data_IF_917437127328
#
_entry.id   IF_917437127328
#
_cell.length_a   1.000
_cell.length_b   1.000
_cell.length_c   1.000
_cell.angle_alpha   90.00
_cell.angle_beta   90.00
_cell.angle_gamma   90.00
#
_symmetry.space_group_name_H-M   'P 1'
#
loop_
_entity.id
_entity.type
_entity.pdbx_description
1 polymer ?
#
# COMPACT_ATOMS: atom_id res chain seq x y z
N UNK A 1 7.21 -22.57 0.99
CA UNK A 1 6.33 -21.37 -0.06
C UNK A 1 4.69 -21.34 0.88
N UNK A 2 4.63 -19.76 1.49
CA UNK A 2 2.87 -20.23 2.31
C UNK A 2 2.44 -18.48 1.46
N UNK A 3 1.52 -18.97 0.57
CA UNK A 3 0.45 -18.59 0.40
C UNK A 3 -0.34 -17.70 1.10
N UNK A 4 -0.79 -16.50 0.89
CA UNK A 4 -2.02 -15.86 1.37
C UNK A 4 -2.53 -14.98 0.59
N UNK A 5 -3.83 -14.71 1.34
CA UNK A 5 -4.99 -13.50 0.98
C UNK A 5 -4.91 -12.26 1.95
N UNK A 6 -4.34 -11.02 1.11
CA UNK A 6 -4.34 -9.68 2.32
C UNK A 6 -5.55 -9.20 2.56
N UNK A 7 -6.30 -8.81 3.30
CA UNK A 7 -8.08 -8.36 3.39
C UNK A 7 -6.93 -7.43 3.91
N UNK A 8 -7.81 -5.88 3.95
CA UNK A 8 -6.85 -4.57 5.21
C UNK A 8 -7.84 -3.00 4.89
N UNK A 9 -7.22 -2.28 5.10
CA UNK A 9 -7.63 -0.44 5.33
C UNK A 9 -6.61 -0.19 4.81
N UNK A 10 -6.04 0.77 3.62
CA UNK A 10 -5.38 1.65 3.14
C UNK A 10 -5.91 3.13 3.31
N UNK A 11 -5.02 3.89 3.70
CA UNK A 11 -5.05 5.38 3.21
C UNK A 11 -3.83 5.90 2.74
N UNK A 12 -3.86 7.07 2.00
CA UNK A 12 -2.08 7.44 1.55
C UNK A 12 -2.57 8.97 0.83
N UNK A 13 -1.26 9.46 1.18
CA UNK A 13 -0.90 11.12 1.11
C UNK A 13 0.05 10.83 -0.24
N UNK A 14 -0.36 11.49 -1.27
CA UNK A 14 -0.12 11.86 -2.66
C UNK A 14 0.60 13.27 -2.96
N UNK A 15 1.94 13.19 -3.64
CA UNK A 15 2.41 14.69 -3.81
C UNK A 15 3.17 14.73 -5.26
N UNK A 16 2.80 15.00 -6.45
CA UNK A 16 3.49 15.30 -7.27
C UNK A 16 3.38 16.48 -8.56
N UNK A 17 4.41 16.65 -9.24
CA UNK A 17 4.54 17.79 -10.05
C UNK A 17 3.85 17.58 -11.59
N UNK A 18 3.05 17.67 -11.90
CA UNK A 18 2.20 17.54 -13.32
C UNK A 18 2.16 19.02 -14.26
N UNK A 19 3.06 18.97 -15.09
CA UNK A 19 3.12 20.28 -16.18
C UNK A 19 3.02 21.55 -15.64
N UNK A 20 4.25 21.50 -14.47
CA UNK A 20 4.67 22.68 -13.35
C UNK A 20 3.66 22.82 -12.68
N UNK A 21 1.89 22.38 -12.35
CA UNK A 21 1.45 22.80 -11.57
C UNK A 21 1.74 21.81 -10.30
N UNK A 22 2.02 21.47 -9.20
CA UNK A 22 1.83 21.19 -7.62
C UNK A 22 0.42 20.43 -7.45
N UNK A 23 0.75 19.22 -7.79
CA UNK A 23 -0.90 18.58 -7.47
C UNK A 23 -0.40 17.56 -6.18
N UNK A 24 -1.68 17.95 -4.97
CA UNK A 24 -1.36 16.83 -3.60
C UNK A 24 -2.94 16.42 -3.79
N UNK A 25 -3.08 15.12 -3.37
CA UNK A 25 -4.13 14.64 -2.92
C UNK A 25 -3.95 13.87 -2.05
N UNK A 26 -5.06 13.24 -1.02
CA UNK A 26 -5.31 12.72 -0.07
C UNK A 26 -6.39 11.88 0.16
N UNK A 27 -6.71 10.73 0.61
CA UNK A 27 -7.11 9.44 0.10
C UNK A 27 -8.16 8.89 1.33
N UNK A 28 -9.53 8.86 1.07
CA UNK A 28 -10.26 8.13 2.13
C UNK A 28 -9.27 6.81 2.76
N UNK A 29 -9.82 6.24 3.74
CA UNK A 29 -9.50 5.42 4.26
C UNK A 29 -10.37 4.24 3.40
N UNK A 30 -9.73 3.25 2.38
CA UNK A 30 -10.47 1.99 1.56
C UNK A 30 -9.95 1.17 1.95
N UNK A 31 -11.14 -0.25 1.25
CA UNK A 31 -10.66 -1.46 1.49
C UNK A 31 -9.87 -1.73 1.14
N UNK A 32 -8.73 -2.81 1.28
CA UNK A 32 -7.89 -3.28 0.01
C UNK A 32 -7.29 -4.41 0.45
N UNK A 33 -7.59 -5.37 -1.17
CA UNK A 33 -6.92 -6.74 -0.91
C UNK A 33 -5.91 -6.63 -1.47
N UNK A 34 -5.37 -8.02 -1.37
CA UNK A 34 -3.94 -8.69 -2.31
C UNK A 34 -3.98 -10.63 -2.03
N UNK A 35 -2.99 -10.91 -2.80
CA UNK A 35 -2.50 -11.78 -2.83
C UNK A 35 -0.63 -11.92 -2.93
N UNK A 36 -0.61 -12.88 -1.62
CA UNK A 36 0.99 -12.83 -1.66
C UNK A 36 1.21 -14.75 -1.45
N UNK A 37 2.65 -14.36 -1.56
CA UNK A 37 3.70 -15.70 -1.24
C UNK A 37 5.07 -15.45 -0.68
N UNK A 38 5.31 -16.01 0.18
CA UNK A 38 6.62 -15.73 1.05
C UNK A 38 7.14 -17.59 0.70
N UNK A 39 8.63 -17.15 0.52
CA UNK A 39 9.44 -18.37 0.33
C UNK A 39 10.60 -18.36 1.24
N UNK A 40 10.60 -18.93 2.34
CA UNK A 40 11.68 -19.08 3.35
C UNK A 40 12.94 -19.35 2.79
N UNK A 41 13.95 -19.32 2.60
CA UNK A 41 15.38 -19.14 2.19
C UNK A 41 15.95 -19.68 3.14
N UNK A 42 15.68 -19.58 4.54
CA UNK A 42 16.77 -20.08 5.40
C UNK A 42 15.64 -20.16 6.72
N UNK A 43 15.87 -21.28 7.63
CA UNK A 43 14.86 -21.23 9.51
C UNK A 43 15.95 -21.43 10.39
N UNK A 44 16.69 -20.87 10.78
CA UNK A 44 17.55 -21.40 12.25
C UNK A 44 16.67 -21.72 13.87
N UNK A 45 17.60 -22.54 14.25
CA UNK A 45 16.97 -23.14 15.11
C UNK A 45 15.95 -22.55 16.70
N UNK A 46 16.31 -20.87 16.45
CA UNK A 46 15.97 -19.79 17.44
C UNK A 46 14.71 -19.26 16.69
N UNK A 47 14.45 -19.46 16.19
CA UNK A 47 12.67 -19.47 15.42
C UNK A 47 12.90 -17.80 14.26
N UNK A 48 14.21 -17.18 13.65
CA UNK A 48 14.54 -16.70 12.90
C UNK A 48 14.38 -17.09 11.37
N UNK A 49 13.65 -16.47 10.90
CA UNK A 49 13.75 -16.80 8.90
C UNK A 49 13.84 -15.33 8.34
N UNK A 50 14.73 -16.06 7.44
CA UNK A 50 14.88 -15.09 6.16
C UNK A 50 14.17 -15.69 4.83
N UNK A 51 13.33 -14.91 3.74
CA UNK A 51 12.69 -15.07 3.05
C UNK A 51 12.58 -14.14 2.04
N UNK A 52 11.68 -14.33 0.89
CA UNK A 52 11.60 -13.37 0.00
C UNK A 52 10.25 -13.36 0.31
N UNK A 53 9.29 -12.12 -0.33
CA UNK A 53 8.20 -11.93 -0.07
C UNK A 53 7.55 -11.44 -1.39
N UNK A 54 6.37 -12.04 -2.38
CA UNK A 54 6.06 -11.46 -3.36
C UNK A 54 4.21 -11.02 -3.14
N UNK A 55 4.22 -10.25 -3.36
CA UNK A 55 2.91 -9.56 -3.29
C UNK A 55 2.17 -8.96 -4.03
N UNK A 56 0.91 -8.82 -4.40
CA UNK A 56 0.06 -8.10 -5.51
C UNK A 56 -1.24 -7.14 -4.31
N UNK A 57 -0.94 -6.04 -4.22
CA UNK A 57 -2.09 -5.37 -3.63
C UNK A 57 -2.98 -4.37 -4.17
N UNK A 58 -4.41 -4.57 -4.07
CA UNK A 58 -5.28 -3.17 -5.12
C UNK A 58 -6.40 -2.37 -3.85
N UNK A 59 -6.51 -1.57 -3.90
CA UNK A 59 -7.22 -0.61 -3.49
C UNK A 59 -7.87 0.57 -4.30
N UNK A 60 -9.54 1.08 -4.10
CA UNK A 60 -10.06 2.06 -4.50
C UNK A 60 -10.40 2.57 -4.05
N UNK A 61 -10.12 3.72 -3.53
CA UNK A 61 -10.19 4.76 -1.77
C UNK A 61 -10.49 5.85 -2.72
N UNK A 62 -11.66 6.56 -2.40
CA UNK A 62 -12.23 7.92 -2.42
C UNK A 62 -11.07 8.90 -2.44
N UNK A 63 -11.28 9.86 -2.93
CA UNK A 63 -10.22 11.03 -2.93
C UNK A 63 -10.89 11.79 -1.41
N UNK A 64 -10.64 12.29 -0.19
CA UNK A 64 -11.21 13.29 0.95
C UNK A 64 -10.57 14.65 0.28
N UNK A 65 -9.04 15.12 -0.63
CA UNK A 65 -8.90 16.19 -0.77
C UNK A 65 -8.16 16.27 -1.67
N UNK A 66 -8.42 17.36 -2.73
CA UNK A 66 -7.42 17.55 -3.62
C UNK A 66 -6.95 18.81 -3.57
N UNK A 67 -5.80 19.29 -3.99
CA UNK A 67 -5.22 20.42 -3.78
C UNK A 67 -4.43 20.71 -4.88
N UNK A 68 -4.58 21.90 -5.70
CA UNK A 68 -4.03 22.12 -7.06
C UNK A 68 -3.22 23.14 -6.49
N UNK A 69 -2.01 23.39 -6.63
CA UNK A 69 -1.07 25.07 -6.88
C UNK A 69 -1.65 26.03 -5.45
N UNK A 70 -1.71 25.34 -4.41
CA UNK A 70 -2.23 25.77 -3.03
C UNK A 70 -3.83 25.74 -3.05
N UNK A 71 -4.53 25.88 -3.93
CA UNK A 71 -6.11 25.39 -3.19
C UNK A 71 -6.42 24.32 -3.42
N UNK A 72 -6.90 23.78 -2.19
CA UNK A 72 -7.99 22.66 -1.75
C UNK A 72 -8.83 22.61 -2.17
N UNK A 73 -9.94 21.69 -2.90
CA UNK A 73 -10.53 21.21 -3.39
C UNK A 73 -11.66 19.82 -2.65
N UNK A 74 -13.01 19.99 -2.21
CA UNK A 74 -13.10 18.25 -1.40
C UNK A 74 -14.48 18.12 -1.95
N UNK A 75 -14.61 16.76 -1.95
CA UNK A 75 -15.53 16.01 -2.29
C UNK A 75 -17.16 17.01 -2.35
N UNK A 76 -18.42 17.71 -3.36
CA UNK A 76 -19.23 18.52 -3.10
C UNK A 76 -19.44 19.69 -3.21
N UNK A 77 -17.74 20.13 -3.64
CA UNK A 77 -17.30 21.64 -4.15
C UNK A 77 -17.91 21.59 -5.48
N UNK A 78 -18.27 23.09 -5.45
CA UNK A 78 -19.28 23.51 -6.74
C UNK A 78 -18.20 23.42 -7.92
N UNK A 79 -18.51 22.62 -9.12
CA UNK A 79 -17.95 21.62 -10.06
C UNK A 79 -16.76 20.82 -10.12
N UNK A 80 -17.57 20.25 -8.84
CA UNK A 80 -16.54 18.63 -8.95
C UNK A 80 -17.38 17.80 -8.31
N UNK A 81 -16.81 16.19 -9.12
CA UNK A 81 -17.70 15.16 -9.75
C UNK A 81 -16.98 14.61 -9.86
N UNK A 82 -17.10 12.96 -9.95
CA UNK A 82 -16.47 11.49 -10.72
C UNK A 82 -15.16 11.40 -9.71
N UNK A 83 -15.05 11.82 -8.79
CA UNK A 83 -13.53 11.62 -8.14
C UNK A 83 -13.36 10.32 -7.95
N UNK A 84 -11.90 9.33 -7.95
CA UNK A 84 -11.88 7.96 -8.26
C UNK A 84 -10.73 8.05 -8.35
N UNK A 85 -10.09 6.80 -7.53
CA UNK A 85 -8.42 6.40 -7.43
C UNK A 85 -8.56 5.06 -7.35
N UNK A 86 -7.57 4.71 -8.06
CA UNK A 86 -6.80 3.57 -7.93
C UNK A 86 -5.67 3.19 -7.93
N UNK A 87 -5.46 2.23 -7.25
CA UNK A 87 -3.71 1.53 -6.94
C UNK A 87 -3.90 0.41 -6.73
N UNK A 88 -2.48 0.00 -7.28
CA UNK A 88 -2.22 -1.39 -8.07
C UNK A 88 -0.99 -1.42 -7.41
N UNK A 89 -0.46 -2.13 -6.56
CA UNK A 89 1.30 -3.11 -6.15
C UNK A 89 1.58 -3.64 -6.13
N UNK A 90 2.67 -3.96 -7.42
CA UNK A 90 3.66 -5.20 -7.30
C UNK A 90 4.53 -4.72 -6.25
N UNK A 91 5.19 -5.78 -5.01
CA UNK A 91 5.98 -5.51 -4.23
C UNK A 91 6.58 -6.78 -3.93
N UNK A 92 8.25 -6.69 -4.11
CA UNK A 92 9.15 -8.36 -3.90
C UNK A 92 9.95 -7.41 -2.53
N UNK A 93 9.71 -8.59 -1.53
CA UNK A 93 10.56 -8.19 -0.51
C UNK A 93 11.56 -8.82 -0.13
N UNK A 94 12.49 -8.53 0.88
CA UNK A 94 13.73 -9.62 1.21
C UNK A 94 13.64 -9.31 2.60
N UNK A 95 13.56 -10.01 3.51
CA UNK A 95 13.24 -10.34 4.86
C UNK A 95 13.54 -10.84 6.08
N UNK A 96 13.84 -10.20 6.92
CA UNK A 96 13.86 -11.26 8.41
C UNK A 96 12.66 -11.26 9.16
N UNK A 97 12.21 -11.80 9.83
CA UNK A 97 11.24 -12.45 10.44
C UNK A 97 11.76 -12.90 11.72
N UNK A 98 11.16 -13.00 13.12
CA UNK A 98 11.35 -13.55 14.20
C UNK A 98 10.45 -14.32 14.66
N UNK A 99 9.83 -15.28 15.33
CA UNK A 99 8.70 -16.12 16.23
C UNK A 99 8.88 -16.01 17.18
N UNK A 100 7.84 -15.10 18.01
CA UNK A 100 7.86 -15.33 19.59
C UNK A 100 6.39 -15.39 20.06
N UNK A 101 5.83 -16.89 20.06
CA UNK A 101 5.10 -17.20 20.29
C UNK A 101 3.90 -16.47 19.39
N UNK A 102 2.89 -16.04 19.51
CA UNK A 102 1.58 -15.11 18.60
C UNK A 102 2.63 -13.98 18.17
N UNK A 103 3.65 -13.77 18.32
CA UNK A 103 4.02 -12.43 18.30
C UNK A 103 5.16 -12.56 16.75
N UNK A 104 4.93 -11.82 15.59
CA UNK A 104 5.97 -12.11 14.52
C UNK A 104 6.66 -10.71 13.90
N UNK A 105 7.41 -10.02 15.16
CA UNK A 105 7.96 -8.72 14.12
C UNK A 105 8.84 -9.46 13.22
N UNK A 106 8.97 -8.57 11.96
CA UNK A 106 9.55 -8.59 10.36
C UNK A 106 10.06 -7.46 9.88
N UNK A 107 10.77 -7.33 9.07
CA UNK A 107 11.54 -6.32 8.70
C UNK A 107 12.56 -6.72 7.19
N UNK A 108 13.07 -5.52 6.34
CA UNK A 108 13.58 -6.21 5.74
C UNK A 108 13.74 -4.13 4.41
N UNK A 109 14.29 -5.02 2.99
CA UNK A 109 13.87 -4.24 2.11
C UNK A 109 12.90 -4.91 1.16
N UNK A 110 12.35 -3.51 0.65
CA UNK A 110 11.47 -4.26 -0.34
C UNK A 110 11.51 -3.29 -2.21
N UNK A 111 11.50 -3.80 -2.80
CA UNK A 111 10.85 -3.26 -3.95
C UNK A 111 9.66 -3.16 -4.82
N UNK A 112 9.20 -1.70 -4.74
CA UNK A 112 7.52 -1.24 -5.30
C UNK A 112 7.46 -0.87 -6.37
N UNK A 113 6.19 -1.81 -7.33
CA UNK A 113 5.97 -0.52 -8.72
C UNK A 113 4.85 0.09 -8.22
N UNK A 114 4.06 0.90 -8.13
CA UNK A 114 2.71 1.16 -8.04
C UNK A 114 2.65 1.92 -9.15
N UNK A 115 1.11 1.46 -9.49
CA UNK A 115 0.32 2.19 -10.95
C UNK A 115 -0.96 2.56 -10.17
N UNK A 116 -0.59 3.97 -10.29
CA UNK A 116 -1.66 4.95 -9.40
C UNK A 116 -2.46 5.54 -10.81
N UNK A 117 -4.10 5.49 -10.66
CA UNK A 117 -4.77 6.03 -11.61
C UNK A 117 -5.80 7.11 -10.59
N UNK A 118 -6.24 8.35 -11.10
CA UNK A 118 -7.36 8.94 -10.94
C UNK A 118 -7.72 9.87 -12.08
N UNK A 119 -9.17 9.87 -11.56
CA UNK A 119 -10.39 10.60 -12.62
C UNK A 119 -11.01 11.80 -11.71
N UNK A 120 -11.28 13.05 -12.38
CA UNK A 120 -11.75 13.95 -11.56
C UNK A 120 -12.55 14.96 -12.40
N UNK A 121 -13.60 15.16 -12.80
CA UNK A 121 -14.53 16.34 -13.40
C UNK A 121 -14.50 17.27 -12.59
N UNK A 122 -13.71 18.42 -13.30
CA UNK A 122 -13.72 20.22 -12.81
C UNK A 122 -14.47 20.46 -13.51
N UNK A 123 -15.20 21.08 -13.41
CA UNK A 123 -16.08 22.23 -14.03
C UNK A 123 -16.92 21.92 -15.25
N UNK A 124 -17.15 20.23 -15.24
CA UNK A 124 -17.55 19.73 -16.54
C UNK A 124 -16.13 19.57 -17.60
N UNK A 125 -15.16 19.47 -17.31
CA UNK A 125 -13.78 19.38 -18.01
C UNK A 125 -13.34 17.69 -17.02
N UNK A 126 -13.16 16.74 -17.85
CA UNK A 126 -12.81 15.53 -17.06
C UNK A 126 -10.97 15.80 -17.24
N UNK A 127 -10.62 15.53 -16.14
CA UNK A 127 -9.25 15.10 -15.66
C UNK A 127 -9.30 13.59 -15.73
N UNK A 128 -8.15 13.07 -16.44
CA UNK A 128 -8.08 11.73 -16.09
C UNK A 128 -6.61 11.45 -16.60
N UNK A 129 -5.68 11.12 -15.10
CA UNK A 129 -4.57 10.32 -15.30
C UNK A 129 -4.51 9.11 -16.05
N UNK A 130 -3.92 8.78 -17.01
CA UNK A 130 -3.50 7.05 -17.17
C UNK A 130 -2.18 6.59 -16.59
N UNK A 131 -2.63 5.71 -16.14
CA UNK A 131 -1.03 4.64 -15.54
C UNK A 131 -0.11 6.01 -15.19
N UNK A 132 -0.45 6.45 -14.11
CA UNK A 132 1.02 7.33 -13.72
C UNK A 132 1.84 6.27 -13.04
N UNK A 133 2.77 5.53 -13.98
CA UNK A 133 3.49 4.80 -12.82
C UNK A 133 4.82 5.35 -11.92
N UNK A 134 4.92 5.04 -10.74
CA UNK A 134 5.60 5.13 -9.94
C UNK A 134 6.85 4.62 -10.19
N UNK A 135 7.89 4.85 -10.95
CA UNK A 135 9.48 4.54 -10.93
C UNK A 135 9.65 3.56 -10.03
N UNK A 136 9.66 2.50 -9.96
CA UNK A 136 9.91 1.38 -8.98
C UNK A 136 11.10 2.11 -7.87
N UNK A 137 10.53 1.51 -6.84
CA UNK A 137 11.38 2.51 -5.88
C UNK A 137 11.47 1.22 -4.65
N UNK A 138 12.87 1.36 -4.00
CA UNK A 138 13.51 0.46 -3.25
C UNK A 138 13.13 1.17 -2.05
N UNK A 139 12.34 0.69 -0.67
CA UNK A 139 12.17 0.82 0.57
C UNK A 139 12.29 0.18 1.61
N UNK A 140 12.45 0.39 2.78
CA UNK A 140 12.69 -0.48 4.08
C UNK A 140 11.59 0.20 4.76
N UNK A 141 11.27 -1.25 5.15
CA UNK A 141 9.89 -1.58 5.79
C UNK A 141 9.79 -2.50 7.35
N UNK A 142 9.22 -1.86 8.26
CA UNK A 142 9.11 -2.86 9.71
C UNK A 142 7.60 -3.33 9.85
N UNK A 143 7.15 -4.10 10.22
CA UNK A 143 5.60 -5.06 10.88
C UNK A 143 6.05 -5.86 11.46
N UNK A 144 4.66 -6.03 12.47
CA UNK A 144 4.72 -7.33 13.51
C UNK A 144 2.74 -7.72 13.31
N UNK A 145 2.99 -9.21 12.69
CA UNK A 145 2.24 -9.81 12.47
C UNK A 145 1.64 -10.79 14.20
N UNK A 146 0.83 -10.40 14.28
CA UNK A 146 0.07 -11.15 15.80
C UNK A 146 -0.34 -12.30 14.76
N UNK A 147 -0.45 -13.78 15.80
CA UNK A 147 -1.00 -14.94 15.28
C UNK A 147 -2.07 -15.80 15.93
N UNK A 148 -3.23 -14.87 15.87
CA UNK A 148 -4.07 -15.60 16.67
C UNK A 148 -4.46 -17.51 16.33
N UNK A 149 -4.33 -17.62 15.14
CA UNK A 149 -4.19 -19.04 14.63
C UNK A 149 -3.56 -19.11 13.44
N UNK A 150 -3.12 -20.63 13.54
CA UNK A 150 -1.96 -21.32 12.62
C UNK A 150 -2.46 -20.63 11.15
N UNK A 151 -3.43 -20.08 10.74
CA UNK A 151 -4.09 -19.79 9.68
C UNK A 151 -4.19 -18.49 9.50
N UNK A 152 -4.17 -17.56 10.35
CA UNK A 152 -4.34 -16.21 10.44
C UNK A 152 -3.69 -15.90 11.25
N UNK A 153 -3.42 -14.43 10.50
CA UNK A 153 -2.50 -13.64 11.02
C UNK A 153 -3.06 -12.24 10.79
N UNK A 154 -2.80 -11.13 11.59
CA UNK A 154 -3.03 -9.47 11.93
C UNK A 154 -1.76 -8.96 11.86
N UNK A 155 -1.78 -8.04 10.84
CA UNK A 155 -0.02 -7.44 10.92
C UNK A 155 -0.34 -6.00 10.69
N UNK A 156 0.38 -5.35 11.76
CA UNK A 156 0.95 -3.82 11.18
C UNK A 156 2.23 -3.77 10.56
N UNK A 157 2.09 -3.06 9.32
CA UNK A 157 3.25 -2.39 8.62
C UNK A 157 3.56 -1.07 8.51
N UNK A 158 4.90 -0.62 9.13
CA UNK A 158 5.44 0.83 8.85
C UNK A 158 6.18 0.42 7.45
N UNK A 159 5.71 1.98 6.64
CA UNK A 159 7.34 1.55 5.36
C UNK A 159 7.43 3.71 6.00
N UNK A 160 8.96 3.62 5.65
CA UNK A 160 9.36 5.05 6.07
C UNK A 160 10.57 5.58 4.77
N UNK A 161 11.26 4.49 3.85
CA UNK A 161 12.02 4.98 3.00
C UNK A 161 11.02 5.15 1.62
N UNK A 162 10.68 6.03 0.90
CA UNK A 162 10.34 6.14 -0.83
C UNK A 162 9.01 6.60 -0.14
N UNK A 163 7.88 5.57 0.77
CA UNK A 163 6.54 6.03 1.00
C UNK A 163 6.76 5.85 2.68
N UNK A 164 6.31 6.85 3.12
CA UNK A 164 5.86 6.98 4.42
C UNK A 164 4.10 6.15 4.56
N UNK A 165 3.64 5.25 4.45
CA UNK A 165 2.81 4.72 4.65
C UNK A 165 2.44 3.81 6.05
N UNK A 166 1.00 3.46 6.89
CA UNK A 166 1.02 2.75 7.54
C UNK A 166 -0.18 1.19 6.67
N UNK A 167 0.42 0.21 7.03
CA UNK A 167 -1.16 -0.90 6.57
C UNK A 167 -1.28 -1.59 7.88
N UNK A 168 -2.56 -1.12 7.75
CA UNK A 168 -3.32 -2.48 8.70
C UNK A 168 -3.65 -4.12 7.90
N UNK A 169 -3.37 -5.17 8.12
CA UNK A 169 -3.98 -6.66 7.61
C UNK A 169 -4.15 -7.54 8.49
N UNK A 170 -5.15 -8.04 7.64
CA UNK A 170 -5.75 -9.67 8.46
C UNK A 170 -5.06 -10.29 7.03
N UNK A 171 -4.47 -11.63 7.36
CA UNK A 171 -3.80 -12.49 6.47
C UNK A 171 -4.53 -13.66 6.84
N UNK A 172 -4.68 -14.68 5.64
CA UNK A 172 -5.40 -15.52 5.68
C UNK A 172 -4.51 -17.12 4.99
N UNK A 173 -3.34 -17.93 5.87
CA UNK A 173 -2.62 -18.50 5.02
C UNK A 173 -3.23 -19.97 4.65
N UNK A 174 -2.94 -20.76 3.72
CA UNK A 174 -3.61 -21.72 3.12
C UNK A 174 -2.52 -22.84 3.39
#
# INVERSE_FOLDING_TARGET
MEPYVLLGAANGEFSEKYSGVDLKYETETAFAWGLGATVFLKEFNNGIRIGIDGRYRQVEPDIDKLTLNSVSYSPGDVGISNLSAKYKEWQVALGISKEFGQFVPYGGIKYNDVEASMKATILGTTYKTDDINSDGVVGIFVGCDFLPTKNLSIGVEGRFIDETAFTVSANYRF
#
